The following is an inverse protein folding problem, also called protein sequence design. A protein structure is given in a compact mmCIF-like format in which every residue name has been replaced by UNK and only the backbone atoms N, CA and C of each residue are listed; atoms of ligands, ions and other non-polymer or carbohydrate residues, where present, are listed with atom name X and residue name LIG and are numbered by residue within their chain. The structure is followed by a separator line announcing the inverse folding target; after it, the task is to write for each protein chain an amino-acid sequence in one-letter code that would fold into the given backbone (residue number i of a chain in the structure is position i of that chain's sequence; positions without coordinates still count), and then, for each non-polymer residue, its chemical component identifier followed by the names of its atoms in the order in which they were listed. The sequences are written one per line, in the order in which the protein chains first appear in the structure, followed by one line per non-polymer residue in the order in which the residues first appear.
data_IF_234416358227
#
_entry.id   IF_234416358227
#
_cell.length_a   1.000
_cell.length_b   1.000
_cell.length_c   1.000
_cell.angle_alpha   90.00
_cell.angle_beta   90.00
_cell.angle_gamma   90.00
#
_symmetry.space_group_name_H-M   'P 1'
#
loop_
_entity.id
_entity.type
_entity.pdbx_description
1 polymer ?
#
# COMPACT_ATOMS: atom_id res chain seq x y z
N UNK A 1 6.64 -15.15 6.96
CA UNK A 1 5.96 -15.80 6.54
C UNK A 1 6.53 -17.06 6.25
N UNK A 2 7.89 -17.24 5.93
CA UNK A 2 8.59 -18.19 5.43
C UNK A 2 8.92 -19.24 6.72
N UNK A 3 8.35 -18.55 8.05
CA UNK A 3 9.38 -19.24 9.19
C UNK A 3 7.55 -20.64 9.21
N UNK A 4 7.86 -21.64 9.02
CA UNK A 4 7.15 -22.87 9.53
C UNK A 4 6.07 -22.71 11.25
N UNK A 5 7.08 -22.26 11.58
CA UNK A 5 6.00 -21.88 13.35
C UNK A 5 4.82 -20.86 13.16
N UNK A 6 4.96 -20.00 12.09
CA UNK A 6 4.26 -18.70 11.91
C UNK A 6 2.67 -19.58 11.28
N UNK A 7 2.77 -20.67 10.01
CA UNK A 7 2.41 -21.11 9.50
C UNK A 7 0.94 -21.93 10.33
N UNK A 8 1.73 -23.07 11.13
CA UNK A 8 1.19 -24.06 12.24
C UNK A 8 0.64 -23.23 12.97
N UNK A 9 1.07 -22.00 13.82
CA UNK A 9 0.10 -20.81 14.83
C UNK A 9 -1.35 -20.56 13.85
N UNK A 10 -0.94 -20.17 13.16
CA UNK A 10 -2.54 -19.96 11.87
C UNK A 10 -3.10 -21.23 11.91
N UNK A 11 -3.00 -22.18 11.00
CA UNK A 11 -3.38 -23.49 11.39
C UNK A 11 -4.11 -24.02 12.49
N UNK A 12 -3.12 -23.95 13.78
CA UNK A 12 -3.71 -24.27 15.20
C UNK A 12 -4.85 -23.46 15.19
N UNK A 13 -4.87 -21.84 15.38
CA UNK A 13 -6.28 -20.97 15.52
C UNK A 13 -7.40 -21.41 14.61
N UNK A 14 -7.06 -21.42 13.35
CA UNK A 14 -8.17 -22.03 12.53
C UNK A 14 -8.69 -23.61 12.71
N UNK A 15 -8.20 -24.45 13.08
CA UNK A 15 -8.74 -25.60 13.71
C UNK A 15 -9.55 -25.54 15.08
N UNK A 16 -8.59 -24.89 16.11
CA UNK A 16 -9.65 -24.19 16.85
C UNK A 16 -10.90 -23.32 16.82
N UNK A 17 -10.87 -22.46 15.84
CA UNK A 17 -12.22 -21.67 15.59
C UNK A 17 -12.85 -22.85 14.78
N UNK A 18 -13.04 -23.85 13.50
CA UNK A 18 -13.76 -24.34 13.42
C UNK A 18 -14.14 -25.32 14.35
N UNK A 19 -13.17 -26.30 15.04
CA UNK A 19 -13.94 -26.81 16.19
C UNK A 19 -15.29 -26.22 17.17
N UNK A 20 -14.64 -24.46 17.25
CA UNK A 20 -15.34 -23.95 18.38
C UNK A 20 -16.95 -23.79 17.38
N UNK A 21 -16.90 -23.70 16.04
CA UNK A 21 -18.52 -23.11 15.62
C UNK A 21 -19.04 -24.81 14.98
N UNK A 22 -18.53 -25.93 14.62
CA UNK A 22 -18.84 -27.18 14.92
C UNK A 22 -19.35 -27.36 16.28
N UNK A 23 -19.10 -27.24 17.26
CA UNK A 23 -19.38 -27.32 18.78
C UNK A 23 -21.01 -26.72 19.09
N UNK A 24 -21.39 -25.50 18.06
CA UNK A 24 -22.36 -24.81 18.40
C UNK A 24 -23.54 -24.99 17.44
N UNK A 25 -24.72 -25.85 16.91
CA UNK A 25 -25.20 -26.34 16.02
C UNK A 25 -25.83 -25.04 14.98
N UNK A 26 -26.24 -24.25 15.71
CA UNK A 26 -26.66 -23.13 15.17
C UNK A 26 -25.44 -21.95 13.96
N UNK A 27 -24.30 -22.32 14.79
CA UNK A 27 -23.14 -21.24 13.76
C UNK A 27 -23.17 -22.63 13.18
N UNK A 28 -22.46 -23.71 13.17
CA UNK A 28 -22.63 -24.58 11.84
C UNK A 28 -23.17 -24.67 10.52
N UNK A 29 -24.74 -24.68 11.33
CA UNK A 29 -26.07 -24.75 10.19
C UNK A 29 -25.50 -23.26 9.58
N UNK A 30 -24.77 -22.23 10.26
CA UNK A 30 -24.84 -21.12 9.23
C UNK A 30 -23.39 -20.78 8.79
N UNK A 31 -22.47 -21.13 9.58
CA UNK A 31 -20.73 -20.91 8.87
C UNK A 31 -20.13 -21.63 8.06
N UNK A 32 -20.90 -23.19 8.65
CA UNK A 32 -19.95 -24.39 8.27
C UNK A 32 -19.26 -24.43 7.00
N UNK A 33 -20.42 -23.87 6.14
CA UNK A 33 -19.62 -24.44 4.55
C UNK A 33 -18.92 -22.84 4.04
N UNK A 34 -18.38 -21.83 5.00
CA UNK A 34 -17.86 -21.18 4.68
C UNK A 34 -16.31 -20.82 4.50
N UNK A 35 -15.65 -21.80 5.12
CA UNK A 35 -14.00 -21.81 4.33
C UNK A 35 -14.02 -23.11 3.53
N UNK A 36 -15.08 -23.79 3.30
CA UNK A 36 -14.99 -24.91 2.05
C UNK A 36 -14.95 -23.75 0.97
N UNK A 37 -16.04 -22.79 0.67
CA UNK A 37 -16.43 -22.15 -0.32
C UNK A 37 -15.32 -20.58 -0.60
N UNK A 38 -14.94 -20.48 0.20
CA UNK A 38 -13.46 -19.80 0.25
C UNK A 38 -12.32 -20.18 -0.31
N UNK A 39 -11.93 -21.55 0.15
CA UNK A 39 -11.15 -22.27 -0.24
C UNK A 39 -11.04 -22.88 -2.04
N UNK A 40 -12.37 -23.01 -2.70
CA UNK A 40 -12.73 -23.32 -3.41
C UNK A 40 -12.62 -22.28 -4.37
N UNK A 41 -13.10 -21.04 -3.90
CA UNK A 41 -12.59 -19.91 -4.71
C UNK A 41 -11.21 -19.33 -4.79
N UNK A 42 -10.44 -19.71 -3.66
CA UNK A 42 -8.48 -19.47 -3.86
C UNK A 42 -8.11 -19.73 -4.49
N UNK A 43 -8.83 -21.06 -4.71
CA UNK A 43 -7.95 -22.28 -5.75
C UNK A 43 -8.36 -21.96 -7.48
N UNK A 44 -9.80 -21.12 -7.66
CA UNK A 44 -10.32 -20.35 -8.55
C UNK A 44 -8.93 -19.45 -9.07
N UNK A 45 -8.98 -18.47 -7.94
CA UNK A 45 -8.16 -17.17 -7.85
C UNK A 45 -6.79 -17.90 -8.49
N UNK A 46 -5.95 -18.60 -8.32
CA UNK A 46 -4.56 -18.94 -8.88
C UNK A 46 -4.53 -19.61 -10.01
N UNK A 47 -5.83 -19.67 -10.68
CA UNK A 47 -5.59 -20.12 -12.84
C UNK A 47 -5.32 -18.77 -13.37
N UNK A 48 -5.79 -17.44 -13.13
CA UNK A 48 -5.31 -16.34 -13.65
C UNK A 48 -4.31 -15.47 -13.08
N UNK A 49 -3.71 -16.09 -12.43
CA UNK A 49 -2.49 -15.36 -11.20
C UNK A 49 -1.53 -15.01 -11.60
N UNK A 50 -0.99 -15.69 -12.94
CA UNK A 50 0.33 -15.90 -14.02
C UNK A 50 -0.07 -14.26 -14.43
N UNK A 51 -1.55 -14.30 -15.34
CA UNK A 51 -2.03 -13.33 -16.06
C UNK A 51 -1.84 -12.04 -15.71
N UNK A 52 -2.53 -12.16 -13.86
CA UNK A 52 -2.27 -10.95 -12.89
C UNK A 52 -1.06 -10.13 -12.89
N UNK A 53 -0.08 -11.27 -13.31
CA UNK A 53 1.47 -10.91 -12.44
C UNK A 53 1.90 -10.21 -13.83
N UNK A 54 2.13 -10.97 -14.95
CA UNK A 54 3.04 -10.55 -16.61
C UNK A 54 1.40 -10.17 -17.22
N UNK A 55 0.82 -9.30 -17.48
CA UNK A 55 -0.18 -8.37 -18.44
C UNK A 55 -0.02 -7.33 -18.10
N UNK A 56 1.37 -6.74 -17.53
CA UNK A 56 1.56 -5.29 -17.06
C UNK A 56 2.56 -4.34 -18.05
N UNK A 57 2.01 -3.25 -18.93
CA UNK A 57 2.93 -2.30 -19.30
C UNK A 57 4.22 -1.77 -18.45
N UNK A 58 3.60 -1.40 -17.04
CA UNK A 58 4.55 -0.52 -16.02
C UNK A 58 4.93 1.13 -16.30
N UNK A 59 3.53 1.31 -17.01
CA UNK A 59 4.24 2.96 -17.82
C UNK A 59 2.55 3.47 -16.58
N UNK A 60 3.33 4.86 -16.43
CA UNK A 60 2.43 5.65 -15.80
C UNK A 60 0.93 6.39 -16.99
N UNK A 61 1.69 6.58 -18.54
CA UNK A 61 1.23 7.21 -19.62
C UNK A 61 -0.18 6.09 -20.02
N UNK A 62 0.47 4.98 -19.91
CA UNK A 62 -0.55 3.83 -20.34
C UNK A 62 -1.61 3.13 -19.01
N UNK A 63 -1.17 3.40 -17.88
CA UNK A 63 -2.24 3.70 -16.61
C UNK A 63 -3.40 5.04 -16.89
N UNK A 64 -2.58 6.24 -17.22
CA UNK A 64 -3.53 7.20 -17.46
C UNK A 64 -4.48 7.02 -18.15
N UNK A 65 -3.96 6.16 -19.61
CA UNK A 65 -5.05 5.71 -20.92
C UNK A 65 -6.46 4.70 -20.12
N UNK A 66 -5.60 3.73 -19.59
CA UNK A 66 -6.80 2.95 -19.26
C UNK A 66 -7.69 3.76 -18.06
N UNK A 67 -7.45 4.42 -17.65
CA UNK A 67 -7.82 4.92 -16.69
C UNK A 67 -9.22 5.88 -17.39
N UNK A 68 -8.42 6.70 -18.30
CA UNK A 68 -9.11 7.43 -19.61
C UNK A 68 -10.49 6.61 -20.20
N UNK A 69 -10.02 6.15 -20.51
CA UNK A 69 -10.65 4.80 -21.50
C UNK A 69 -12.03 4.48 -20.49
N UNK A 70 -11.66 3.68 -19.60
CA UNK A 70 -12.89 3.34 -18.54
C UNK A 70 -13.99 4.25 -18.05
N UNK A 71 -12.98 5.31 -17.33
CA UNK A 71 -13.73 6.76 -16.90
C UNK A 71 -14.87 7.21 -17.61
N UNK A 72 -14.66 7.31 -18.98
CA UNK A 72 -16.00 8.01 -20.25
C UNK A 72 -16.70 6.64 -20.28
N UNK A 73 -16.88 5.19 -19.97
CA UNK A 73 -17.75 4.69 -19.88
C UNK A 73 -18.28 4.60 -19.25
N UNK A 74 -17.77 4.62 -17.63
CA UNK A 74 -18.34 4.36 -16.46
C UNK A 74 -18.99 5.32 -15.91
N UNK A 75 -18.62 6.73 -16.53
CA UNK A 75 -19.53 8.08 -15.85
C UNK A 75 -20.67 7.84 -16.37
N UNK A 76 -21.01 7.12 -17.67
CA UNK A 76 -22.17 6.66 -18.23
C UNK A 76 -23.38 5.70 -17.75
N UNK A 77 -22.75 5.01 -16.90
CA UNK A 77 -23.41 3.91 -15.80
C UNK A 77 -24.38 4.69 -14.41
N UNK A 78 -25.47 4.14 -14.07
CA UNK A 78 -25.55 4.35 -12.65
C UNK A 78 -24.75 4.29 -11.69
N UNK A 79 -24.38 5.05 -10.52
CA UNK A 79 -23.29 4.81 -9.89
C UNK A 79 -23.17 3.60 -9.08
N UNK A 80 -24.19 2.64 -8.90
CA UNK A 80 -24.14 1.50 -8.09
C UNK A 80 -23.74 0.48 -9.43
N UNK A 81 -23.70 0.38 -10.69
CA UNK A 81 -23.52 -0.01 -11.49
C UNK A 81 -21.89 0.07 -12.02
N UNK A 82 -21.05 1.04 -12.03
CA UNK A 82 -20.28 1.36 -12.03
C UNK A 82 -18.66 0.35 -11.53
N UNK A 83 -17.73 0.33 -11.85
CA UNK A 83 -16.52 -0.53 -11.57
C UNK A 83 -16.23 0.17 -10.15
N UNK A 84 -15.86 -0.19 -9.35
CA UNK A 84 -14.93 0.20 -8.21
C UNK A 84 -14.13 0.79 -8.57
N UNK A 85 -13.55 2.25 -8.11
CA UNK A 85 -12.53 3.69 -8.64
C UNK A 85 -13.32 4.88 -9.37
N UNK A 86 -14.02 3.99 -9.78
CA UNK A 86 -15.43 5.02 -10.98
C UNK A 86 -16.47 5.86 -9.95
N UNK A 87 -17.05 5.36 -8.67
CA UNK A 87 -17.62 5.46 -7.79
C UNK A 87 -18.24 6.99 -7.94
N UNK A 88 -19.14 8.36 -7.50
CA UNK A 88 -19.37 9.33 -7.66
C UNK A 88 -18.56 10.01 -6.47
N UNK A 89 -18.07 9.56 -5.06
CA UNK A 89 -17.70 9.73 -4.41
C UNK A 89 -16.10 10.01 -4.36
N UNK A 90 -15.72 9.14 -5.59
CA UNK A 90 -14.04 8.90 -5.97
C UNK A 90 -13.91 9.66 -7.36
N UNK A 91 -14.63 10.27 -8.02
CA UNK A 91 -14.24 11.22 -9.67
C UNK A 91 -13.51 12.11 -8.95
N UNK A 92 -14.00 12.73 -7.92
CA UNK A 92 -13.09 14.46 -7.92
C UNK A 92 -11.47 14.02 -8.23
N UNK A 93 -10.90 12.87 -7.39
CA UNK A 93 -9.89 12.64 -6.73
C UNK A 93 -9.24 12.00 -8.14
N UNK A 94 -9.98 11.34 -8.69
CA UNK A 94 -9.59 10.74 -9.95
C UNK A 94 -9.51 11.82 -10.52
N UNK A 95 -10.08 12.23 -10.86
CA UNK A 95 -9.87 13.53 -11.93
C UNK A 95 -8.77 14.50 -11.49
N UNK A 96 -8.15 15.10 -10.65
CA UNK A 96 -7.33 15.51 -10.27
C UNK A 96 -5.98 14.53 -10.42
N UNK A 97 -6.09 13.47 -10.41
CA UNK A 97 -5.11 12.54 -10.11
C UNK A 97 -4.74 12.67 -11.70
N UNK A 98 -5.79 12.11 -12.88
CA UNK A 98 -5.43 12.51 -14.35
C UNK A 98 -5.27 13.45 -14.43
N UNK A 99 -5.37 14.72 -14.16
CA UNK A 99 -4.85 16.24 -14.82
C UNK A 99 -4.11 16.78 -13.99
N UNK A 100 -3.05 15.75 -13.05
CA UNK A 100 -1.65 16.20 -12.58
C UNK A 100 -1.07 16.34 -13.04
N UNK A 101 -0.50 17.67 -13.08
CA UNK A 101 1.09 18.43 -14.07
C UNK A 101 2.40 17.47 -13.59
N UNK A 102 2.38 17.09 -12.53
CA UNK A 102 3.47 15.97 -12.29
C UNK A 102 4.66 15.51 -13.40
N UNK A 103 5.40 15.65 -13.48
CA UNK A 103 6.72 15.83 -14.58
C UNK A 103 6.18 13.59 -15.30
N UNK A 104 6.62 13.84 -16.54
CA UNK A 104 6.53 12.42 -17.16
C UNK A 104 7.57 12.47 -17.47
N UNK A 105 8.81 11.61 -16.84
CA UNK A 105 9.90 11.49 -18.27
C UNK A 105 9.91 10.04 -19.12
N UNK A 106 9.88 10.47 -20.36
CA UNK A 106 9.47 9.83 -21.28
C UNK A 106 10.62 8.68 -21.66
N UNK A 107 11.78 8.62 -21.36
CA UNK A 107 12.47 7.84 -21.41
C UNK A 107 12.62 6.53 -19.96
N UNK A 108 12.37 6.83 -19.09
CA UNK A 108 11.87 6.23 -18.07
C UNK A 108 10.53 5.11 -18.79
N UNK A 109 9.37 6.10 -19.18
CA UNK A 109 8.40 5.18 -19.78
C UNK A 109 8.87 4.20 -20.16
N UNK A 110 9.62 4.63 -21.68
CA UNK A 110 10.06 3.59 -22.40
C UNK A 110 11.24 2.85 -21.67
N UNK A 111 11.64 3.01 -21.11
CA UNK A 111 12.69 1.75 -20.66
C UNK A 111 11.45 1.03 -19.52
N UNK A 112 10.56 1.50 -18.67
CA UNK A 112 9.54 0.38 -18.06
C UNK A 112 8.97 -0.48 -18.81
N UNK A 113 8.20 0.01 -19.92
CA UNK A 113 7.69 -0.59 -20.88
C UNK A 113 8.37 -1.50 -21.72
N UNK A 114 9.42 -1.24 -22.20
CA UNK A 114 10.12 -2.33 -22.27
C UNK A 114 10.39 -3.44 -21.38
N UNK A 115 11.38 -3.44 -20.51
CA UNK A 115 11.57 -4.25 -19.40
C UNK A 115 10.01 -5.02 -19.12
N UNK A 116 9.12 -4.46 -19.04
CA UNK A 116 7.90 -5.20 -18.96
C UNK A 116 7.31 -6.09 -19.96
N UNK A 117 7.46 -5.82 -21.05
CA UNK A 117 7.36 -7.02 -22.18
C UNK A 117 8.56 -7.68 -22.07
N UNK A 118 9.18 -7.53 -22.20
CA UNK A 118 10.35 -8.40 -21.93
C UNK A 118 10.32 -9.45 -20.70
N UNK A 119 9.84 -9.14 -20.01
CA UNK A 119 9.17 -9.97 -18.44
C UNK A 119 8.36 -10.81 -18.88
N UNK A 120 6.77 -10.13 -18.98
CA UNK A 120 6.06 -10.42 -19.66
C UNK A 120 6.22 -11.83 -20.74
N UNK A 121 7.17 -11.38 -21.81
CA UNK A 121 7.09 -12.42 -22.87
C UNK A 121 8.27 -13.40 -22.49
N UNK A 122 9.24 -13.93 -21.98
CA UNK A 122 10.10 -14.56 -21.14
C UNK A 122 8.96 -15.56 -20.46
N UNK A 123 7.59 -15.10 -19.78
CA UNK A 123 7.02 -15.76 -18.87
C UNK A 123 6.07 -16.65 -19.57
N UNK A 124 5.64 -15.60 -20.60
CA UNK A 124 4.19 -15.88 -20.74
C UNK A 124 4.31 -16.79 -22.49
N UNK A 125 5.35 -16.27 -22.95
CA UNK A 125 6.07 -16.84 -24.14
C UNK A 125 5.12 -15.99 -25.29
N UNK A 126 5.58 -15.94 -26.52
CA UNK A 126 4.85 -15.24 -27.68
C UNK A 126 3.33 -15.32 -28.15
N UNK A 127 3.28 -16.62 -27.74
CA UNK A 127 1.51 -16.97 -28.41
C UNK A 127 0.38 -16.44 -27.51
N UNK A 128 0.86 -15.74 -26.31
CA UNK A 128 0.32 -15.23 -25.21
C UNK A 128 -0.79 -14.15 -25.61
N UNK A 129 -2.11 -13.95 -25.98
CA UNK A 129 -3.05 -12.82 -26.29
C UNK A 129 -2.82 -11.78 -25.40
N UNK A 130 -2.55 -11.13 -24.57
CA UNK A 130 -1.98 -9.54 -24.02
C UNK A 130 -0.81 -9.73 -25.06
N UNK A 131 0.43 -10.21 -25.06
CA UNK A 131 1.66 -9.62 -25.73
C UNK A 131 1.36 -9.91 -27.36
N UNK A 132 0.35 -10.80 -27.83
CA UNK A 132 -0.15 -10.35 -29.13
C UNK A 132 -1.05 -9.12 -29.28
N UNK A 133 -1.72 -8.42 -28.70
CA UNK A 133 -2.35 -7.18 -28.77
C UNK A 133 -0.96 -6.20 -28.57
N UNK A 134 0.11 -6.33 -27.68
CA UNK A 134 0.41 -4.89 -27.43
C UNK A 134 1.62 -5.31 -28.17
N UNK A 135 2.18 -6.27 -28.52
CA UNK A 135 3.60 -5.92 -29.55
C UNK A 135 3.07 -6.10 -31.14
N UNK A 136 2.04 -6.48 -30.94
CA UNK A 136 1.46 -6.17 -32.67
C UNK A 136 2.52 -6.99 -34.08
N UNK A 137 3.36 -8.00 -33.14
CA UNK A 137 4.52 -8.52 -33.91
C UNK A 137 5.82 -7.74 -33.89
N UNK A 138 6.17 -6.76 -33.16
CA UNK A 138 7.03 -6.24 -33.35
C UNK A 138 7.73 -6.21 -31.44
N UNK A 139 9.12 -6.45 -31.91
CA UNK A 139 10.12 -6.12 -30.34
C UNK A 139 9.43 -5.84 -29.29
N UNK A 140 9.73 -5.98 -28.13
CA UNK A 140 9.44 -5.18 -26.87
C UNK A 140 9.83 -3.68 -26.56
N UNK A 141 11.26 -3.61 -27.57
CA UNK A 141 12.14 -2.36 -27.92
C UNK A 141 11.09 -1.17 -28.88
N UNK A 142 10.87 -1.76 -29.79
CA UNK A 142 10.16 -0.96 -30.99
C UNK A 142 8.59 -0.73 -30.21
N UNK A 143 8.29 -1.68 -29.55
CA UNK A 143 6.94 -1.16 -29.46
C UNK A 143 6.97 -0.02 -28.13
N UNK A 144 7.69 -0.22 -27.23
CA UNK A 144 7.61 0.52 -26.15
C UNK A 144 8.24 2.06 -26.93
N UNK A 145 9.12 2.11 -27.90
CA UNK A 145 9.57 3.05 -28.63
C UNK A 145 8.09 4.31 -29.26
N UNK A 146 7.60 3.24 -30.00
CA UNK A 146 6.15 3.44 -30.42
C UNK A 146 5.48 4.05 -29.83
N UNK A 147 4.89 3.49 -28.94
CA UNK A 147 4.03 4.11 -27.60
C UNK A 147 4.08 4.94 -27.36
N UNK A 148 5.51 5.17 -26.80
CA UNK A 148 5.64 6.43 -26.54
C UNK A 148 5.69 7.85 -27.29
N UNK A 149 6.63 7.31 -28.51
CA UNK A 149 6.50 8.47 -29.48
C UNK A 149 5.31 8.93 -30.16
N UNK A 150 4.15 8.37 -30.31
CA UNK A 150 3.18 7.87 -30.50
C UNK A 150 1.61 8.38 -29.44
N UNK A 151 2.47 9.03 -28.24
CA UNK A 151 1.07 9.41 -27.20
C UNK A 151 1.82 11.26 -26.72
N UNK A 152 0.47 11.56 -26.35
CA UNK A 152 0.81 13.15 -25.98
C UNK A 152 0.01 12.96 -24.43
N UNK A 153 -0.50 12.00 -23.76
CA UNK A 153 -0.54 11.98 -22.29
C UNK A 153 0.41 12.32 -21.42
N UNK A 154 1.65 12.72 -22.09
CA UNK A 154 2.54 13.96 -21.22
C UNK A 154 1.71 15.14 -20.69
N UNK A 155 0.98 15.49 -21.62
CA UNK A 155 0.14 16.82 -21.57
C UNK A 155 -0.87 16.86 -20.76
N UNK A 156 -1.00 17.36 -19.69
CA UNK A 156 -2.66 17.49 -18.70
C UNK A 156 -3.93 17.88 -19.78
N UNK A 157 -3.50 19.10 -20.51
CA UNK A 157 -4.43 19.67 -21.37
C UNK A 157 -5.16 18.48 -22.65
N UNK A 158 -4.12 17.64 -23.36
CA UNK A 158 -4.67 16.60 -24.08
C UNK A 158 -5.91 15.37 -23.23
N UNK A 159 -5.02 15.18 -21.66
CA UNK A 159 -6.06 14.14 -20.95
C UNK A 159 -7.38 14.87 -20.70
N UNK A 160 -7.22 16.36 -20.58
CA UNK A 160 -8.52 17.17 -19.70
C UNK A 160 -9.45 16.97 -21.40
N UNK A 161 -8.71 17.34 -22.53
CA UNK A 161 -9.73 16.83 -23.71
C UNK A 161 -10.10 15.74 -24.18
N UNK A 162 -9.87 15.05 -24.32
CA UNK A 162 -10.10 13.21 -23.96
C UNK A 162 -11.26 13.29 -22.82
N UNK A 163 -10.90 13.33 -21.54
CA UNK A 163 -12.13 13.38 -20.27
C UNK A 163 -13.54 13.87 -20.94
N UNK A 164 -13.47 15.68 -21.57
CA UNK A 164 -14.17 16.44 -21.53
C UNK A 164 -14.95 16.12 -22.50
N UNK A 165 -14.57 15.66 -23.95
CA UNK A 165 -14.93 14.89 -25.19
C UNK A 165 -15.64 13.64 -24.89
N UNK A 166 -15.55 12.59 -23.96
CA UNK A 166 -15.96 11.76 -23.89
C UNK A 166 -15.81 10.75 -24.40
N UNK A 167 -16.83 9.16 -24.72
CA UNK A 167 -16.43 8.41 -25.10
C UNK A 167 -16.32 8.64 -26.58
N UNK A 168 -16.70 9.45 -27.66
CA UNK A 168 -16.71 10.17 -29.01
C UNK A 168 -14.96 10.47 -28.84
N UNK A 169 -14.86 11.58 -28.32
CA UNK A 169 -12.89 11.76 -27.90
C UNK A 169 -12.41 10.82 -28.08
N UNK A 170 -12.67 9.79 -27.06
CA UNK A 170 -11.44 8.37 -26.72
C UNK A 170 -11.89 7.50 -28.01
N UNK A 171 -13.02 6.98 -28.77
CA UNK A 171 -13.35 6.09 -29.94
C UNK A 171 -12.38 7.36 -31.07
N UNK A 172 -11.83 8.11 -31.21
CA UNK A 172 -11.85 8.97 -32.50
C UNK A 172 -10.19 8.94 -32.46
N UNK A 173 -9.75 8.95 -30.89
CA UNK A 173 -8.62 9.10 -30.88
C UNK A 173 -7.46 8.34 -31.39
N UNK A 174 -6.36 9.11 -32.47
CA UNK A 174 -5.58 8.07 -32.59
C UNK A 174 -3.90 8.45 -31.40
N UNK A 175 -4.26 8.40 -30.87
CA UNK A 175 -3.17 8.56 -29.43
C UNK A 175 -2.81 6.69 -28.81
N UNK A 176 -1.62 6.77 -29.39
CA UNK A 176 -1.38 5.33 -28.94
C UNK A 176 -1.25 4.67 -27.89
N UNK A 177 -1.38 5.33 -26.64
CA UNK A 177 -1.63 4.76 -25.36
C UNK A 177 -3.25 4.96 -25.10
N UNK A 178 -3.69 5.53 -25.63
CA UNK A 178 -5.41 5.60 -26.07
C UNK A 178 -5.72 3.83 -26.98
N UNK A 179 -5.39 4.34 -27.78
CA UNK A 179 -5.44 3.06 -29.03
C UNK A 179 -5.14 2.07 -28.19
N UNK A 180 -4.00 1.50 -27.58
CA UNK A 180 -3.51 0.40 -26.88
C UNK A 180 -4.36 -0.16 -25.91
N UNK A 181 -5.45 1.30 -24.66
CA UNK A 181 -5.97 0.97 -23.71
C UNK A 181 -7.34 0.38 -24.61
N UNK A 182 -7.90 1.03 -25.57
CA UNK A 182 -9.39 0.54 -25.89
C UNK A 182 -9.06 -1.14 -26.41
N UNK A 183 -7.86 -1.57 -27.10
CA UNK A 183 -7.48 -2.68 -27.50
C UNK A 183 -7.58 -3.84 -26.54
N UNK A 184 -6.88 -2.94 -25.46
CA UNK A 184 -6.89 -4.46 -23.85
C UNK A 184 -8.20 -3.80 -22.71
N UNK A 185 -9.03 -3.45 -23.31
CA UNK A 185 -10.17 -3.17 -22.36
C UNK A 185 -10.78 -4.40 -22.62
N UNK A 186 -11.46 -4.68 -23.51
CA UNK A 186 -12.63 -5.87 -23.47
C UNK A 186 -11.56 -7.25 -22.88
N UNK A 187 -10.28 -7.52 -22.87
CA UNK A 187 -9.68 -8.69 -21.78
C UNK A 187 -9.97 -8.16 -20.58
N UNK A 188 -9.10 -7.33 -20.31
CA UNK A 188 -9.25 -6.65 -18.72
C UNK A 188 -10.74 -6.51 -18.22
N UNK A 189 -11.82 -6.37 -18.66
CA UNK A 189 -13.11 -6.51 -18.45
C UNK A 189 -13.98 -7.54 -18.22
N UNK A 190 -13.19 -8.50 -19.25
CA UNK A 190 -13.20 -10.05 -19.05
C UNK A 190 -12.84 -10.37 -17.26
N UNK A 191 -11.69 -10.17 -17.23
CA UNK A 191 -11.11 -10.90 -16.39
C UNK A 191 -11.65 -10.05 -15.08
N UNK A 192 -11.84 -8.98 -14.92
CA UNK A 192 -12.51 -7.85 -13.95
C UNK A 192 -13.93 -8.80 -13.51
N UNK A 193 -14.72 -9.29 -14.39
CA UNK A 193 -16.21 -10.04 -14.34
C UNK A 193 -15.85 -11.42 -14.17
N UNK A 194 -14.51 -11.76 -14.23
CA UNK A 194 -14.81 -13.26 -13.95
C UNK A 194 -14.05 -13.19 -12.09
N UNK A 195 -13.07 -12.58 -11.70
CA UNK A 195 -12.47 -12.63 -9.96
C UNK A 195 -14.21 -12.16 -9.66
N UNK A 196 -14.76 -11.16 -9.97
CA UNK A 196 -15.91 -10.69 -9.77
C UNK A 196 -16.82 -12.06 -8.98
N UNK A 197 -17.27 -12.82 -10.41
CA UNK A 197 -18.47 -13.65 -10.25
C UNK A 197 -17.48 -14.83 -9.72
N UNK A 198 -16.65 -15.00 -9.52
CA UNK A 198 -16.52 -16.49 -8.83
C UNK A 198 -14.93 -16.56 -7.19
N UNK A 199 -14.71 -14.95 -7.41
CA UNK A 199 -13.70 -14.95 -6.23
C UNK A 199 -14.14 -13.81 -5.62
N UNK A 200 -14.11 -12.57 -5.57
CA UNK A 200 -14.33 -11.62 -4.82
C UNK A 200 -15.65 -11.57 -4.61
N UNK A 201 -17.23 -12.00 -5.17
CA UNK A 201 -18.22 -12.30 -4.40
C UNK A 201 -18.60 -13.48 -3.21
N UNK A 202 -17.58 -14.45 -3.72
CA UNK A 202 -17.61 -15.48 -2.49
C UNK A 202 -16.60 -15.15 -0.93
N UNK A 203 -15.32 -14.32 -1.51
CA UNK A 203 -14.76 -13.96 -0.13
C UNK A 203 -15.28 -12.92 0.77
N UNK A 204 -16.22 -11.97 0.00
CA UNK A 204 -16.56 -11.20 0.64
C UNK A 204 -17.98 -11.39 1.49
N UNK A 205 -18.80 -12.11 0.82
CA UNK A 205 -19.91 -13.12 1.77
C UNK A 205 -19.81 -13.81 2.41
N UNK A 206 -18.94 -14.84 2.01
CA UNK A 206 -18.21 -15.89 3.34
C UNK A 206 -17.32 -15.05 4.40
N UNK A 207 -16.33 -14.63 3.89
CA UNK A 207 -16.00 -13.59 4.78
C UNK A 207 -16.58 -12.61 6.41
N UNK A 208 -17.46 -11.96 5.46
CA UNK A 208 -18.44 -11.67 6.51
C UNK A 208 -19.39 -12.91 7.52
N UNK A 209 -19.96 -13.68 6.90
CA UNK A 209 -20.01 -14.86 7.60
C UNK A 209 -18.84 -15.30 8.37
N UNK A 210 -17.81 -15.55 8.31
CA UNK A 210 -16.74 -15.54 9.02
C UNK A 210 -16.34 -14.97 10.65
N UNK A 211 -16.81 -13.46 9.57
CA UNK A 211 -16.50 -12.51 10.75
C UNK A 211 -17.27 -12.28 11.77
N UNK A 212 -18.67 -13.03 11.67
CA UNK A 212 -19.89 -12.85 12.30
C UNK A 212 -19.84 -14.06 13.30
N UNK A 213 -19.34 -15.22 12.81
CA UNK A 213 -18.99 -16.33 13.55
C UNK A 213 -17.84 -15.92 14.28
N UNK A 214 -16.82 -15.52 14.14
CA UNK A 214 -15.37 -15.26 15.11
C UNK A 214 -15.85 -14.37 16.10
N UNK A 215 -16.98 -13.52 15.79
CA UNK A 215 -17.56 -12.54 16.96
C UNK A 215 -18.42 -13.31 18.00
N UNK A 216 -19.09 -14.27 17.30
CA UNK A 216 -20.16 -15.19 18.09
C UNK A 216 -19.37 -16.29 19.11
N UNK A 217 -18.00 -16.56 18.92
CA UNK A 217 -17.30 -17.48 19.22
C UNK A 217 -16.54 -16.56 20.86
N UNK A 218 -15.88 -15.60 19.92
CA UNK A 218 -14.42 -15.08 20.53
C UNK A 218 -14.61 -13.65 21.61
N UNK A 219 -16.28 -12.90 21.03
CA UNK A 219 -17.09 -11.86 21.49
C UNK A 219 -15.82 -10.79 21.07
N UNK A 220 -15.01 -9.92 22.46
CA UNK A 220 -14.88 -9.05 22.47
C UNK A 220 -13.00 -8.82 22.49
N UNK A 221 -12.55 -10.28 22.65
CA UNK A 221 -11.68 -10.37 23.03
C UNK A 221 -10.38 -10.84 21.86
N UNK A 222 -10.79 -10.40 20.91
CA UNK A 222 -10.58 -10.21 19.62
C UNK A 222 -10.99 -8.99 18.64
N UNK A 223 -9.97 -7.90 18.14
CA UNK A 223 -10.59 -7.06 17.14
C UNK A 223 -10.17 -7.16 15.81
N UNK A 224 -11.28 -6.15 15.16
CA UNK A 224 -11.18 -6.40 13.88
C UNK A 224 -10.32 -6.13 12.91
N UNK A 225 -9.80 -6.71 11.65
CA UNK A 225 -8.68 -6.12 11.03
C UNK A 225 -8.96 -4.73 10.64
N UNK A 226 -7.64 -4.18 10.34
CA UNK A 226 -7.43 -2.83 9.86
C UNK A 226 -8.59 -2.29 8.80
N UNK A 227 -9.15 -1.45 8.87
CA UNK A 227 -10.18 -0.54 7.15
C UNK A 227 -9.54 0.24 7.04
N UNK A 228 -8.78 1.35 7.42
CA UNK A 228 -8.69 2.62 7.40
C UNK A 228 -9.40 3.50 8.56
N UNK A 229 -9.88 3.18 9.60
CA UNK A 229 -10.93 3.75 10.92
C UNK A 229 -10.28 3.84 12.04
N UNK A 230 -10.54 4.57 12.47
CA UNK A 230 -9.37 4.81 13.88
C UNK A 230 -9.71 3.71 14.74
N UNK A 231 -8.64 3.38 15.25
CA UNK A 231 -8.40 2.47 16.14
C UNK A 231 -7.26 2.78 17.61
N UNK A 232 -7.57 2.68 18.57
CA UNK A 232 -6.28 2.64 19.35
C UNK A 232 -5.61 0.92 19.91
N UNK A 233 -4.37 1.30 19.60
CA UNK A 233 -3.35 0.77 20.55
C UNK A 233 -2.66 0.92 21.73
N UNK A 234 -2.31 0.01 22.47
CA UNK A 234 -1.58 -0.07 23.75
C UNK A 234 -0.47 -0.46 23.93
N UNK A 235 0.36 0.04 24.60
CA UNK A 235 1.83 -0.71 24.83
C UNK A 235 2.30 -0.43 25.79
N UNK A 236 4.11 -1.25 26.18
CA UNK A 236 4.97 -0.62 26.54
C UNK A 236 6.12 0.33 25.54
N UNK A 237 6.87 0.80 26.37
CA UNK A 237 8.11 1.27 25.73
C UNK A 237 9.14 0.22 26.43
N UNK A 238 9.58 -0.72 25.60
CA UNK A 238 10.68 -1.80 26.20
C UNK A 238 11.33 -2.12 24.81
N UNK A 239 12.87 -2.56 24.75
CA UNK A 239 13.66 -2.98 24.04
C UNK A 239 13.07 -4.42 23.28
N UNK A 240 14.19 -4.89 22.46
CA UNK A 240 13.51 -6.01 21.93
C UNK A 240 14.99 -6.73 21.58
N UNK A 241 15.07 -8.45 21.31
CA UNK A 241 16.12 -8.99 20.82
C UNK A 241 16.31 -8.53 19.19
N UNK A 242 17.06 -8.40 19.01
CA UNK A 242 17.96 -7.32 17.51
C UNK A 242 19.47 -8.67 17.43
N UNK A 243 19.27 -8.98 16.32
CA UNK A 243 20.72 -9.34 15.88
C UNK A 243 22.25 -9.86 16.13
N UNK A 244 21.49 -11.15 17.41
CA UNK A 244 22.09 -11.88 18.12
C UNK A 244 22.45 -11.01 19.27
N UNK A 245 21.91 -9.19 19.78
CA UNK A 245 21.76 -8.95 20.64
C UNK A 245 20.64 -8.34 20.91
N UNK A 246 20.46 -7.20 21.94
CA UNK A 246 19.36 -6.27 22.30
C UNK A 246 19.39 -5.12 21.76
N UNK A 247 18.20 -4.60 20.93
CA UNK A 247 18.26 -3.30 20.97
C UNK A 247 17.12 -2.77 22.22
N UNK A 248 17.83 -1.42 22.43
CA UNK A 248 17.35 -0.46 23.93
C UNK A 248 16.09 0.08 23.34
N UNK A 249 15.11 0.61 24.59
CA UNK A 249 13.72 0.69 23.97
C UNK A 249 13.72 2.45 23.41
N UNK A 250 14.98 3.07 23.58
CA UNK A 250 15.04 4.38 23.37
C UNK A 250 16.31 4.75 22.14
N UNK A 251 16.48 5.39 21.47
CA UNK A 251 17.71 6.18 21.23
C UNK A 251 18.34 7.59 21.41
N UNK A 252 19.22 8.42 21.32
CA UNK A 252 19.73 9.74 21.72
C UNK A 252 20.44 10.50 20.63
N UNK A 253 19.88 11.68 20.19
CA UNK A 253 20.66 12.72 19.50
C UNK A 253 21.98 12.14 19.45
N UNK A 254 22.59 11.50 20.30
CA UNK A 254 24.18 11.29 20.27
C UNK A 254 24.36 10.22 19.58
N UNK A 255 23.37 9.45 19.06
CA UNK A 255 23.54 8.33 18.14
C UNK A 255 23.47 8.35 16.42
N UNK A 256 22.54 9.28 16.38
CA UNK A 256 22.44 10.52 15.12
C UNK A 256 23.97 11.34 14.64
N UNK A 257 24.51 11.29 15.67
CA UNK A 257 25.79 12.24 15.30
C UNK A 257 27.09 11.58 15.05
N UNK A 258 26.75 9.90 15.98
CA UNK A 258 27.67 8.99 15.62
C UNK A 258 27.65 8.41 14.64
N UNK A 259 26.72 8.32 14.50
CA UNK A 259 26.45 7.50 12.94
C UNK A 259 26.59 8.11 12.03
N UNK A 260 26.57 9.19 11.63
CA UNK A 260 26.83 10.26 10.57
C UNK A 260 28.50 9.91 10.69
N UNK A 261 29.20 10.21 12.01
CA UNK A 261 30.63 10.03 11.76
C UNK A 261 31.31 9.03 11.46
N UNK A 262 30.39 7.87 11.84
CA UNK A 262 30.81 6.15 11.50
C UNK A 262 31.18 5.98 10.23
N UNK A 263 30.27 6.70 9.42
CA UNK A 263 29.90 6.49 8.20
C UNK A 263 30.31 8.32 7.10
N UNK A 264 31.93 8.46 8.03
CA UNK A 264 32.34 9.16 7.38
C UNK A 264 31.27 10.89 6.28
N UNK A 265 30.03 10.62 7.29
CA UNK A 265 29.30 11.93 6.81
C UNK A 265 29.08 11.80 5.60
N UNK A 266 29.11 10.24 5.22
CA UNK A 266 28.88 9.95 3.58
C UNK A 266 26.95 9.77 3.08
N UNK A 267 26.86 9.99 2.10
CA UNK A 267 25.20 9.09 2.10
C UNK A 267 25.16 8.04 2.31
N UNK A 268 24.11 7.26 2.71
CA UNK A 268 23.17 8.19 2.93
C UNK A 268 22.64 8.80 4.25
N UNK A 269 24.05 8.57 5.02
CA UNK A 269 24.25 9.17 6.79
C UNK A 269 25.08 10.39 7.20
N UNK A 270 24.86 11.08 5.87
CA UNK A 270 25.24 12.88 6.15
C UNK A 270 24.61 13.57 6.56
N UNK A 271 24.73 14.24 7.57
CA UNK A 271 24.13 15.38 7.79
C UNK A 271 23.78 16.54 7.27
N UNK A 272 23.04 17.35 7.51
CA UNK A 272 22.35 18.54 6.67
C UNK A 272 23.33 19.33 7.56
N UNK A 273 23.96 20.79 6.39
CA UNK A 273 24.41 22.06 7.42
C UNK A 273 23.56 22.17 8.68
N UNK A 274 22.67 22.37 8.35
CA UNK A 274 22.09 22.76 10.09
C UNK A 274 22.30 22.06 10.92
N UNK A 275 21.91 20.45 10.65
CA UNK A 275 22.47 19.82 12.09
C UNK A 275 23.91 19.71 12.22
N UNK A 276 24.83 19.75 11.43
CA UNK A 276 26.38 19.89 11.67
C UNK A 276 26.55 21.46 12.45
N UNK A 277 26.18 22.28 12.05
CA UNK A 277 26.38 23.69 12.51
C UNK A 277 25.59 23.53 14.12
N UNK A 278 24.28 23.31 13.75
CA UNK A 278 23.66 23.48 15.48
C UNK A 278 23.99 22.58 16.45
N UNK A 279 24.84 21.36 16.28
CA UNK A 279 25.03 20.46 16.96
C UNK A 279 25.13 20.77 18.36
N UNK A 280 26.14 22.11 18.80
CA UNK A 280 26.59 22.64 20.12
C UNK A 280 25.48 23.35 20.53
N UNK A 281 24.35 23.71 19.91
CA UNK A 281 22.90 23.97 21.03
C UNK A 281 22.24 22.59 20.94
N UNK A 282 22.37 21.66 20.87
CA UNK A 282 21.34 20.74 21.38
C UNK A 282 21.64 19.96 22.29
N UNK A 283 20.92 19.50 23.03
CA UNK A 283 21.14 18.41 24.17
C UNK A 283 21.16 17.09 23.15
N UNK A 284 22.30 16.65 23.17
CA UNK A 284 22.59 15.42 22.33
C UNK A 284 22.17 14.17 23.41
N UNK A 285 22.08 14.59 24.63
CA UNK A 285 21.26 13.48 25.45
C UNK A 285 19.78 13.33 25.42
N UNK A 286 19.36 13.75 24.88
CA UNK A 286 17.78 14.02 24.30
C UNK A 286 17.22 12.62 23.68
N UNK A 287 16.44 12.18 23.99
CA UNK A 287 15.65 11.01 23.18
C UNK A 287 15.32 11.27 22.27
N UNK A 288 15.72 10.78 21.58
CA UNK A 288 15.44 10.61 19.34
C UNK A 288 14.24 9.86 19.33
N UNK A 289 14.83 8.54 18.75
CA UNK A 289 13.59 7.71 18.44
C UNK A 289 13.09 6.77 19.77
N UNK A 290 12.45 6.11 20.06
CA UNK A 290 11.48 4.98 20.96
C UNK A 290 10.78 3.94 20.24
N UNK A 291 10.83 2.99 20.92
CA UNK A 291 10.17 1.58 20.44
C UNK A 291 9.17 0.92 21.49
N UNK A 292 7.92 0.66 21.02
CA UNK A 292 6.99 0.46 21.68
C UNK A 292 6.32 -0.72 21.22
N UNK A 293 5.52 -1.74 22.51
CA UNK A 293 4.88 -2.72 21.70
C UNK A 293 3.08 -2.60 21.46
N UNK A 294 3.41 -1.30 21.11
CA UNK A 294 2.23 -1.18 20.10
C UNK A 294 1.39 -1.85 19.08
N UNK A 295 0.34 -2.23 18.88
CA UNK A 295 0.76 -2.92 17.27
C UNK A 295 0.31 -1.91 16.36
N UNK A 296 0.74 -2.31 15.03
CA UNK A 296 0.67 -0.71 14.01
C UNK A 296 0.99 -1.14 12.88
N UNK A 297 0.67 -0.49 12.06
CA UNK A 297 0.60 -1.07 10.05
C UNK A 297 0.34 0.39 9.70
N UNK A 298 0.46 -0.23 8.06
CA UNK A 298 0.31 0.94 7.27
C UNK A 298 -0.99 1.68 7.26
N UNK A 299 -0.89 3.02 7.54
CA UNK A 299 -1.52 3.98 7.87
C UNK A 299 -1.83 4.80 9.08
N UNK A 300 -1.04 3.99 10.32
CA UNK A 300 -0.32 4.92 11.48
C UNK A 300 0.46 5.88 11.70
N UNK A 301 0.99 5.88 10.60
CA UNK A 301 2.22 6.88 10.50
C UNK A 301 1.78 8.54 10.58
N UNK A 302 2.54 9.10 11.35
CA UNK A 302 1.74 10.35 12.40
C UNK A 302 1.16 10.14 13.46
N UNK A 303 0.64 8.76 13.57
CA UNK A 303 -0.15 8.60 14.93
C UNK A 303 0.46 9.69 16.25
N UNK A 304 -0.26 10.03 16.74
CA UNK A 304 0.42 10.22 18.11
C UNK A 304 0.62 9.13 19.55
N UNK A 305 1.64 9.10 19.99
CA UNK A 305 1.87 8.04 21.16
C UNK A 305 1.22 8.79 22.68
N UNK A 306 0.75 8.12 23.04
CA UNK A 306 0.13 9.35 24.45
C UNK A 306 0.72 8.56 25.51
N UNK A 307 0.62 9.21 26.63
CA UNK A 307 1.13 8.86 27.93
C UNK A 307 0.04 8.34 29.06
N UNK A 308 0.42 7.37 29.85
CA UNK A 308 -0.67 7.39 31.08
C UNK A 308 -1.25 8.50 31.33
N UNK A 309 -1.16 9.95 31.47
CA UNK A 309 -1.35 11.16 32.10
C UNK A 309 -2.27 11.98 30.77
N UNK A 310 -2.13 11.02 29.68
CA UNK A 310 -2.78 11.85 28.07
C UNK A 310 -2.16 12.71 27.37
N UNK A 311 -0.66 12.93 27.79
CA UNK A 311 0.24 13.61 27.37
C UNK A 311 1.17 13.29 25.49
N UNK A 312 0.92 13.75 24.68
CA UNK A 312 1.41 13.40 23.72
C UNK A 312 2.94 13.47 24.29
N UNK A 313 3.76 11.96 23.57
CA UNK A 313 4.96 11.67 24.13
C UNK A 313 6.15 11.44 22.67
N UNK A 314 5.51 11.08 21.74
CA UNK A 314 6.05 11.04 20.55
C UNK A 314 5.40 10.48 19.03
N UNK A 315 5.38 10.73 18.62
CA UNK A 315 4.75 10.15 16.91
C UNK A 315 5.41 8.63 16.07
N UNK A 316 4.77 8.40 15.46
CA UNK A 316 4.44 7.12 14.92
C UNK A 316 5.05 7.34 13.57
N UNK A 317 6.23 6.71 13.16
CA UNK A 317 6.87 6.66 11.53
C UNK A 317 7.02 5.42 11.24
N UNK A 318 7.14 4.52 11.41
CA UNK A 318 7.46 3.32 11.06
C UNK A 318 7.19 2.37 12.10
N UNK A 319 7.67 1.11 11.29
CA UNK A 319 7.60 -0.61 12.42
C UNK A 319 9.21 -0.77 12.53
N UNK A 320 9.77 -2.01 13.50
CA UNK A 320 10.68 -2.25 12.76
C UNK A 320 10.77 -3.16 11.62
N UNK A 321 12.24 -4.11 11.11
CA UNK A 321 11.91 -5.39 10.56
C UNK A 321 11.03 -6.56 10.15
N UNK A 322 10.90 -7.08 11.87
CA UNK A 322 10.01 -7.73 12.89
C UNK A 322 8.61 -7.97 12.23
N UNK A 323 8.34 -6.55 12.29
CA UNK A 323 6.74 -6.13 11.92
C UNK A 323 6.45 -6.21 10.77
N UNK A 324 7.08 -6.57 9.43
CA UNK A 324 6.55 -6.51 7.90
C UNK A 324 5.46 -7.84 8.32
N UNK A 325 5.41 -8.60 8.76
CA UNK A 325 4.80 -9.53 8.91
C UNK A 325 3.02 -9.14 9.42
N UNK A 326 3.08 -8.22 10.30
CA UNK A 326 1.82 -7.50 11.21
C UNK A 326 0.47 -7.28 10.55
N UNK A 327 0.38 -7.47 9.28
CA UNK A 327 -0.48 -7.35 8.64
C UNK A 327 -1.07 -9.04 8.65
N UNK A 328 -0.60 -9.95 9.12
CA UNK A 328 -0.89 -11.40 9.29
C UNK A 328 -0.86 -11.93 10.65
N UNK A 329 0.41 -11.91 11.13
CA UNK A 329 0.71 -11.85 12.92
C UNK A 329 1.29 -10.90 13.32
N UNK A 330 1.14 -10.69 14.59
CA UNK A 330 1.55 -9.60 15.80
C UNK A 330 2.74 -10.87 16.69
N UNK A 331 3.30 -10.16 17.10
CA UNK A 331 4.72 -11.43 17.34
C UNK A 331 5.15 -10.33 18.57
N UNK A 332 4.50 -10.18 19.62
CA UNK A 332 5.26 -9.26 20.81
C UNK A 332 6.38 -9.14 21.54
N UNK A 333 7.18 -10.49 20.88
CA UNK A 333 8.59 -10.73 21.62
C UNK A 333 9.65 -9.31 20.75
N UNK A 334 9.12 -9.54 19.61
CA UNK A 334 10.24 -9.04 18.42
C UNK A 334 9.35 -8.10 17.73
N UNK A 335 8.50 -7.53 17.94
CA UNK A 335 7.54 -6.88 16.78
C UNK A 335 7.32 -5.29 17.73
N UNK A 336 7.99 -4.39 17.28
CA UNK A 336 7.84 -2.48 17.80
C UNK A 336 7.63 -1.91 16.71
N UNK A 337 6.48 -1.09 17.08
CA UNK A 337 6.09 0.14 16.35
C UNK A 337 7.70 1.29 16.76
N UNK A 338 7.45 2.27 16.04
CA UNK A 338 8.73 3.13 15.81
C UNK A 338 8.02 4.21 16.59
N UNK A 339 8.84 5.19 17.14
CA UNK A 339 8.17 6.58 17.32
C UNK A 339 9.17 7.56 17.16
N UNK A 340 9.26 8.86 17.09
CA UNK A 340 10.13 9.62 17.07
C UNK A 340 9.52 10.71 18.28
N UNK A 341 10.70 10.57 19.29
CA UNK A 341 10.25 11.35 20.81
C UNK A 341 9.81 12.98 20.82
N UNK A 342 8.86 13.20 21.81
CA UNK A 342 8.77 14.43 21.38
C UNK A 342 9.93 15.73 22.06
N UNK A 343 10.89 15.00 22.70
CA UNK A 343 12.32 15.69 22.55
C UNK A 343 13.10 16.01 22.26
N UNK A 344 13.27 15.25 21.12
CA UNK A 344 14.61 15.91 19.84
C UNK A 344 13.22 16.43 19.06
N UNK A 345 11.80 16.49 18.65
CA UNK A 345 11.15 17.53 18.00
C UNK A 345 11.11 18.62 18.55
N UNK A 346 11.40 18.62 19.77
CA UNK A 346 11.53 20.37 20.73
C UNK A 346 12.87 20.75 20.29
N UNK A 347 13.78 20.02 20.33
CA UNK A 347 15.38 20.16 20.14
C UNK A 347 15.39 20.98 19.01
N UNK A 348 14.81 20.22 17.66
CA UNK A 348 15.07 20.37 16.84
C UNK A 348 14.25 21.80 16.13
N UNK A 349 12.80 22.21 16.85
CA UNK A 349 11.99 23.26 16.35
C UNK A 349 12.66 24.59 17.14
N UNK A 350 13.41 24.32 18.08
CA UNK A 350 13.56 25.84 18.90
C UNK A 350 15.00 25.58 18.58
N UNK A 351 16.06 25.10 18.67
CA UNK A 351 17.63 25.63 18.37
C UNK A 351 17.84 24.87 17.32
N UNK A 352 17.60 24.05 16.44
CA UNK A 352 17.90 24.21 14.52
C UNK A 352 16.95 25.07 13.75
N UNK A 353 15.74 24.99 13.94
CA UNK A 353 14.87 25.90 13.15
C UNK A 353 14.39 26.98 13.57
N UNK A 354 14.55 26.82 14.74
CA UNK A 354 14.20 28.77 15.48
C UNK A 354 12.85 28.49 14.84
N UNK A 355 11.61 27.67 15.01
CA UNK A 355 10.71 27.51 14.96
C UNK A 355 9.61 28.68 16.52
N UNK A 356 9.94 29.37 16.83
CA UNK A 356 9.69 30.23 17.99
C UNK A 356 8.35 30.19 18.11
N UNK A 357 7.52 30.63 17.00
CA UNK A 357 6.09 31.32 16.90
C UNK A 357 5.18 30.00 17.22
N UNK A 358 5.43 28.59 16.59
CA UNK A 358 5.02 27.44 16.50
C UNK A 358 5.36 26.53 18.06
N UNK A 359 6.47 26.99 18.29
CA UNK A 359 6.65 26.34 19.80
C UNK A 359 5.68 27.28 20.88
N UNK A 360 5.99 28.40 20.83
CA UNK A 360 4.47 29.22 21.81
C UNK A 360 3.46 28.56 21.38
N UNK A 361 3.01 28.54 20.51
CA UNK A 361 1.71 27.89 20.67
C UNK A 361 1.23 26.51 20.77
N UNK A 362 3.06 25.60 20.41
CA UNK A 362 2.04 24.54 21.58
C UNK A 362 2.78 23.82 22.71
N UNK A 363 3.31 25.25 23.29
CA UNK A 363 3.83 25.32 24.77
C UNK A 363 2.41 26.42 25.55
N UNK A 364 1.57 26.75 25.08
CA UNK A 364 0.89 27.61 25.52
C UNK A 364 1.15 28.70 25.84
N UNK A 365 2.16 29.47 25.27
CA UNK A 365 3.41 30.53 26.09
C UNK A 365 2.74 32.16 25.24
#
# INVERSE_FOLDING_TARGET
LQNPHVMETKRMEERKFRQAVVAKPALETQYGRAWEEIAAAEKKAATPAKENFYHGTDSRLAGIAKTIVEYVAEIKKPDGERLPGYRDSQLDSLRFDLLSSAPIYRDMETARIRGALELDLKQMGPDDPFLKIVLHGRTPEDTAAALINGTKLDDPAVRRALIEGGQTAVAQSTDSMIVLARELDPMRRALVKWTEDNVTSVEQRRGEELGRARFAVYGKSTYPDATFTLRLSYGQVTGYPYNGTKAPSKTTLYGLYDRAASFDNAPPFNLTPRYQEGRKDLDLSAAFNFVTTNDIIGGNSGSPVINGKGEIVGLIFDGNIESLVGDYVYDIETNRAVAVHTAAMTEALRKLYRADRLWSELAGQ
#
